data_IF_212338620240
#
_entry.id   IF_212338620240
#
_cell.length_a   1.000
_cell.length_b   1.000
_cell.length_c   1.000
_cell.angle_alpha   90.00
_cell.angle_beta   90.00
_cell.angle_gamma   90.00
#
_symmetry.space_group_name_H-M   'P 1'
#
loop_
_entity.id
_entity.type
_entity.pdbx_description
1 polymer ?
#
# COMPACT_ATOMS: atom_id res chain seq x y z
N UNK A 1 -7.36 -37.28 82.38
CA UNK A 1 -7.33 -38.78 81.49
C UNK A 1 -6.96 -37.85 80.64
N UNK A 2 -5.39 -37.98 79.54
CA UNK A 2 -4.76 -38.67 79.39
C UNK A 2 -5.68 -39.08 77.67
N UNK A 3 -4.34 -38.93 76.52
CA UNK A 3 -3.02 -39.03 76.43
C UNK A 3 -3.39 -38.41 74.96
N UNK A 4 -2.10 -37.43 74.12
CA UNK A 4 -1.38 -37.95 73.35
C UNK A 4 -1.22 -37.66 72.01
N UNK A 5 -0.36 -36.92 71.33
CA UNK A 5 0.64 -36.93 70.51
C UNK A 5 0.80 -37.63 69.58
N UNK A 6 1.50 -37.35 67.87
CA UNK A 6 2.16 -36.75 68.05
C UNK A 6 2.21 -36.17 66.19
N UNK A 7 2.89 -35.01 65.55
CA UNK A 7 3.03 -34.46 64.16
C UNK A 7 3.01 -34.79 62.47
N UNK A 8 2.90 -34.27 61.82
CA UNK A 8 3.33 -34.04 60.65
C UNK A 8 2.99 -34.69 58.93
N UNK A 9 2.73 -33.93 57.93
CA UNK A 9 3.03 -33.43 57.55
C UNK A 9 2.45 -32.54 56.42
N UNK A 10 3.71 -32.05 55.28
CA UNK A 10 3.57 -31.21 54.84
C UNK A 10 3.03 -31.43 52.99
N UNK A 11 2.79 -31.44 52.63
CA UNK A 11 2.53 -31.58 50.83
C UNK A 11 2.11 -30.35 49.83
N UNK A 12 2.81 -29.68 49.00
CA UNK A 12 3.18 -28.97 48.38
C UNK A 12 2.08 -28.99 47.13
N UNK A 13 1.00 -28.06 46.90
CA UNK A 13 0.76 -28.02 45.28
C UNK A 13 0.85 -26.17 44.69
N UNK A 14 1.92 -26.29 43.75
CA UNK A 14 2.27 -25.15 43.25
C UNK A 14 1.41 -25.09 42.11
N UNK A 15 0.29 -23.69 41.97
CA UNK A 15 -0.48 -23.23 41.35
C UNK A 15 0.28 -22.53 39.86
N UNK A 16 0.85 -23.49 38.87
CA UNK A 16 1.22 -22.42 38.04
C UNK A 16 0.60 -21.55 37.12
N UNK A 17 0.52 -20.36 37.27
CA UNK A 17 0.15 -19.24 36.46
C UNK A 17 0.51 -19.07 34.72
N UNK A 18 -0.45 -19.68 34.37
CA UNK A 18 -0.34 -19.64 32.38
C UNK A 18 -0.48 -18.67 32.23
N UNK A 19 0.33 -17.96 31.65
CA UNK A 19 0.12 -16.58 31.28
C UNK A 19 -0.67 -16.54 29.54
N UNK A 20 -1.73 -16.23 29.31
CA UNK A 20 -2.59 -16.32 28.04
C UNK A 20 -2.00 -15.62 27.45
N UNK A 21 -0.85 -16.00 26.19
CA UNK A 21 -0.26 -15.01 25.52
C UNK A 21 -1.55 -14.53 24.35
N UNK A 22 -1.86 -13.57 24.23
CA UNK A 22 -3.28 -13.39 23.75
C UNK A 22 -3.12 -13.16 22.09
N UNK A 23 -3.32 -14.22 20.88
CA UNK A 23 -2.74 -13.45 19.83
C UNK A 23 -3.16 -12.18 19.22
N UNK A 24 -2.59 -11.16 18.90
CA UNK A 24 -2.88 -9.95 18.22
C UNK A 24 -3.63 -10.37 17.07
N UNK A 25 -4.96 -9.38 16.87
CA UNK A 25 -5.30 -9.63 15.30
C UNK A 25 -4.54 -9.27 14.16
N UNK A 26 -3.88 -9.95 13.94
CA UNK A 26 -3.34 -10.00 12.10
C UNK A 26 -4.35 -9.07 11.09
N UNK A 27 -4.55 -7.53 10.91
CA UNK A 27 -5.56 -7.37 10.78
C UNK A 27 -5.39 -7.74 8.70
N UNK A 28 -6.77 -8.52 8.36
CA UNK A 28 -6.86 -9.21 7.35
C UNK A 28 -6.73 -8.33 6.24
N UNK A 29 -5.66 -8.07 4.86
CA UNK A 29 -5.45 -7.03 3.98
C UNK A 29 -7.00 -7.76 2.88
N UNK A 30 -7.32 -6.96 3.05
CA UNK A 30 -9.01 -7.27 1.91
C UNK A 30 -8.31 -7.04 0.71
N UNK A 31 -8.95 -7.91 0.32
CA UNK A 31 -8.48 -8.78 -1.74
C UNK A 31 -8.85 -7.41 -2.11
N UNK A 32 -9.38 -5.78 -2.32
CA UNK A 32 -9.57 -5.06 -2.75
C UNK A 32 -8.95 -3.88 -2.40
N UNK A 33 -7.84 -3.66 -1.79
CA UNK A 33 -6.53 -2.62 -1.14
C UNK A 33 -5.56 -2.43 -2.26
N UNK A 34 -5.65 -1.25 -2.28
CA UNK A 34 -4.80 -0.96 -3.39
C UNK A 34 -3.26 -0.35 -2.62
N UNK A 35 -2.65 -1.53 -3.20
CA UNK A 35 -0.74 -1.12 -2.55
C UNK A 35 0.01 0.22 -3.29
N UNK A 36 0.18 1.10 -3.30
CA UNK A 36 1.41 1.89 -4.37
C UNK A 36 2.69 1.45 -3.78
N UNK A 37 3.55 1.39 -5.18
CA UNK A 37 4.38 0.60 -5.30
C UNK A 37 5.24 2.00 -5.82
N UNK A 38 6.57 1.75 -5.92
CA UNK A 38 8.07 2.16 -6.13
C UNK A 38 9.20 1.52 -6.07
N UNK A 39 9.51 1.96 -6.73
CA UNK A 39 11.49 1.62 -7.34
C UNK A 39 11.87 1.03 -5.68
N UNK A 40 12.65 0.18 -5.57
CA UNK A 40 13.44 0.17 -4.32
C UNK A 40 14.39 1.02 -3.73
N UNK A 41 14.86 1.55 -4.92
CA UNK A 41 15.97 2.44 -4.39
C UNK A 41 15.03 4.09 -4.25
N UNK A 42 14.10 4.18 -4.24
CA UNK A 42 13.43 4.98 -3.93
C UNK A 42 13.27 5.29 -2.53
N UNK A 43 13.79 6.07 -1.50
CA UNK A 43 14.08 5.51 0.05
C UNK A 43 12.79 6.86 0.56
N UNK A 44 11.61 7.33 -0.62
CA UNK A 44 10.35 7.91 0.30
C UNK A 44 9.55 6.36 1.15
N UNK A 45 9.13 6.72 2.08
CA UNK A 45 8.18 5.67 2.93
C UNK A 45 6.98 5.88 3.22
N UNK A 46 6.68 7.12 3.59
CA UNK A 46 5.30 7.21 3.91
C UNK A 46 4.94 8.88 2.64
N UNK A 47 3.80 8.77 2.30
CA UNK A 47 3.58 9.98 1.32
C UNK A 47 1.95 10.40 1.93
N UNK A 48 1.75 12.07 2.34
CA UNK A 48 0.24 12.30 2.30
C UNK A 48 -0.43 12.40 1.08
N UNK A 49 -1.62 12.03 1.50
CA UNK A 49 -2.47 11.58 0.06
C UNK A 49 -2.98 12.81 -0.39
N UNK A 50 -2.80 14.18 0.02
CA UNK A 50 -2.49 15.47 -0.81
C UNK A 50 -0.92 15.56 -1.45
N UNK A 51 0.21 14.99 -1.02
CA UNK A 51 1.12 15.15 -2.04
C UNK A 51 0.83 13.94 -3.14
N UNK A 52 0.34 13.05 -2.76
CA UNK A 52 0.48 11.67 -3.66
C UNK A 52 -0.85 12.61 -5.06
N UNK A 53 -1.60 12.78 -4.86
CA UNK A 53 -2.67 13.57 -5.61
C UNK A 53 -1.44 14.56 -6.89
N UNK A 54 -0.62 15.36 -6.06
CA UNK A 54 0.26 16.30 -6.91
C UNK A 54 1.00 15.56 -7.80
N UNK A 55 1.33 14.50 -7.46
CA UNK A 55 2.22 13.36 -8.24
C UNK A 55 1.63 12.68 -9.28
N UNK A 56 0.04 11.88 -9.29
CA UNK A 56 -0.98 11.72 -10.16
C UNK A 56 -0.98 12.49 -11.18
N UNK A 57 -1.19 14.07 -10.64
CA UNK A 57 -1.90 15.12 -11.34
C UNK A 57 -0.54 15.80 -12.22
N UNK A 58 0.64 15.35 -11.80
CA UNK A 58 2.19 15.70 -12.86
C UNK A 58 2.46 17.20 -12.46
N UNK A 59 1.58 17.67 -10.86
CA UNK A 59 1.79 19.42 -10.51
C UNK A 59 3.26 19.20 -9.53
N UNK A 60 3.69 17.47 -9.41
CA UNK A 60 5.05 17.36 -8.62
C UNK A 60 5.59 16.32 -9.51
N UNK A 61 6.50 16.73 -9.76
CA UNK A 61 7.78 16.04 -11.39
C UNK A 61 8.75 14.89 -10.56
N UNK A 62 8.99 15.76 -9.08
CA UNK A 62 10.35 14.94 -8.69
C UNK A 62 10.29 14.51 -7.58
N UNK A 63 10.76 13.62 -7.08
CA UNK A 63 11.00 12.77 -6.07
C UNK A 63 11.71 13.70 -4.65
N UNK A 64 11.93 13.51 -3.15
CA UNK A 64 12.95 14.20 -2.81
C UNK A 64 14.44 14.56 -3.08
N UNK A 65 14.60 12.88 -3.48
CA UNK A 65 16.04 12.88 -4.10
C UNK A 65 16.42 13.47 -5.77
N UNK A 66 15.46 14.20 -5.61
CA UNK A 66 15.33 14.54 -7.69
C UNK A 66 14.97 14.35 -8.91
N UNK A 67 15.05 12.64 -8.19
CA UNK A 67 14.73 11.81 -9.43
C UNK A 67 13.54 12.17 -10.06
N UNK A 68 13.11 12.15 -11.40
CA UNK A 68 11.74 12.58 -12.26
C UNK A 68 10.74 11.08 -11.75
N UNK A 69 9.45 11.65 -11.38
CA UNK A 69 8.53 10.80 -11.44
C UNK A 69 7.64 10.21 -12.92
N UNK A 70 7.83 9.28 -12.47
CA UNK A 70 7.00 8.62 -14.28
C UNK A 70 5.81 7.92 -13.68
N UNK A 71 4.72 8.03 -13.64
CA UNK A 71 3.61 7.60 -13.55
C UNK A 71 3.27 6.39 -14.45
N UNK A 72 3.15 5.26 -14.12
CA UNK A 72 2.16 4.01 -14.16
C UNK A 72 0.89 3.91 -14.08
N UNK A 73 0.22 3.44 -14.93
CA UNK A 73 -1.50 2.93 -14.58
C UNK A 73 -1.79 1.86 -15.31
N UNK A 74 -2.56 0.62 -14.41
CA UNK A 74 -3.08 -0.01 -14.90
C UNK A 74 -4.28 -0.03 -16.28
N UNK A 75 -3.90 -0.91 -17.24
CA UNK A 75 -4.73 -1.08 -18.58
C UNK A 75 -4.64 -2.44 -18.65
N UNK A 76 -6.22 -2.87 -18.98
CA UNK A 76 -7.23 -1.90 -19.73
C UNK A 76 -7.97 -1.57 -18.89
N UNK A 77 -8.70 -0.51 -19.16
CA UNK A 77 -9.88 0.32 -18.25
C UNK A 77 -10.62 -1.07 -17.83
N UNK A 78 -11.62 -0.65 -16.33
CA UNK A 78 -12.57 -1.71 -15.73
C UNK A 78 -11.54 -2.59 -14.72
N UNK A 79 -10.14 -2.52 -14.62
CA UNK A 79 -9.91 -2.93 -13.37
C UNK A 79 -9.88 -2.39 -12.11
N UNK A 80 -10.35 -3.38 -11.21
CA UNK A 80 -11.15 -2.71 -10.03
C UNK A 80 -9.73 -1.67 -9.11
N UNK A 81 -8.34 -1.92 -9.19
CA UNK A 81 -7.20 -1.22 -8.56
C UNK A 81 -7.32 0.42 -9.50
N UNK A 82 -7.75 0.36 -10.50
CA UNK A 82 -7.76 1.67 -11.55
C UNK A 82 -9.15 2.12 -11.21
N UNK A 83 -10.17 2.01 -11.25
CA UNK A 83 -10.87 2.55 -10.35
C UNK A 83 -10.72 3.14 -9.09
N UNK A 84 -10.30 2.49 -8.46
CA UNK A 84 -10.51 3.11 -6.61
C UNK A 84 -9.32 4.17 -7.16
N UNK A 85 -7.76 4.29 -7.81
CA UNK A 85 -6.95 5.43 -8.21
C UNK A 85 -7.54 6.52 -8.61
N UNK A 86 -8.85 6.20 -9.81
CA UNK A 86 -9.04 7.25 -10.78
C UNK A 86 -10.38 7.96 -9.37
N UNK A 87 -10.97 7.29 -8.48
CA UNK A 87 -12.31 8.02 -7.73
C UNK A 87 -11.57 8.39 -6.70
N UNK A 88 -10.26 7.84 -6.17
CA UNK A 88 -9.59 8.28 -4.90
C UNK A 88 -9.08 9.68 -5.01
N UNK A 89 -8.01 9.39 -5.82
CA UNK A 89 -6.38 9.86 -5.91
C UNK A 89 -6.89 10.97 -7.21
N UNK A 90 -7.81 10.58 -8.68
CA UNK A 90 -7.76 12.20 -9.74
C UNK A 90 -9.39 12.46 -9.01
N UNK A 91 -10.34 11.86 -8.63
CA UNK A 91 -11.53 12.26 -8.37
C UNK A 91 -12.40 12.37 -9.99
N UNK A 92 -12.09 11.17 -10.77
CA UNK A 92 -12.57 11.27 -12.27
C UNK A 92 -12.89 9.56 -12.32
N UNK A 93 -13.93 9.94 -13.62
CA UNK A 93 -14.17 8.40 -14.38
C UNK A 93 -12.88 8.38 -14.99
N UNK A 94 -13.36 6.77 -15.92
CA UNK A 94 -12.34 6.44 -17.02
C UNK A 94 -12.67 6.98 -18.20
N UNK A 95 -14.16 7.66 -18.48
CA UNK A 95 -13.95 8.29 -20.03
C UNK A 95 -13.47 10.01 -19.55
N UNK A 96 -13.96 11.01 -18.57
CA UNK A 96 -12.79 11.73 -18.24
C UNK A 96 -11.45 12.01 -18.36
N UNK A 97 -10.79 10.78 -18.14
CA UNK A 97 -9.69 10.03 -17.30
C UNK A 97 -8.90 10.42 -19.07
N UNK A 98 -9.48 9.53 -19.67
CA UNK A 98 -9.32 9.20 -21.17
C UNK A 98 -8.98 10.31 -22.13
N UNK A 99 -10.51 10.89 -21.54
CA UNK A 99 -10.56 12.67 -22.51
C UNK A 99 -9.57 13.64 -22.03
N UNK A 100 -8.89 14.24 -20.99
CA UNK A 100 -8.26 14.37 -20.82
C UNK A 100 -7.16 14.14 -21.10
N UNK A 101 -6.41 13.27 -20.99
CA UNK A 101 -5.13 12.67 -21.23
C UNK A 101 -5.08 13.08 -23.43
N UNK A 102 -5.86 11.78 -23.95
CA UNK A 102 -6.04 12.61 -25.19
C UNK A 102 -5.95 13.70 -25.42
N UNK A 103 -6.77 14.72 -24.90
CA UNK A 103 -6.91 16.48 -25.61
C UNK A 103 -5.65 16.64 -24.94
N UNK A 104 -5.31 16.88 -23.75
CA UNK A 104 -3.82 16.89 -23.35
C UNK A 104 -2.25 16.80 -24.06
N UNK A 105 -2.41 15.75 -24.71
CA UNK A 105 -1.41 15.17 -25.91
C UNK A 105 -1.87 15.99 -27.45
N UNK A 106 -2.71 16.27 -27.69
CA UNK A 106 -3.28 16.65 -28.51
C UNK A 106 -2.77 17.78 -28.89
N UNK A 107 -3.03 18.72 -27.85
CA UNK A 107 -2.76 20.25 -27.31
C UNK A 107 -1.46 19.88 -26.91
N UNK A 108 -0.63 19.88 -26.68
CA UNK A 108 1.15 19.67 -25.99
C UNK A 108 0.75 20.73 -24.55
N UNK A 109 -0.49 20.69 -23.89
CA UNK A 109 -0.91 21.38 -22.93
C UNK A 109 -0.31 20.07 -21.34
N UNK A 110 0.12 18.94 -21.46
CA UNK A 110 0.57 17.82 -20.95
C UNK A 110 2.00 17.41 -21.39
N UNK A 111 2.81 17.40 -20.05
CA UNK A 111 4.13 17.17 -20.29
C UNK A 111 4.23 15.93 -19.99
N UNK A 112 3.39 15.04 -19.60
CA UNK A 112 3.45 13.25 -19.78
C UNK A 112 2.17 12.45 -19.70
N UNK A 113 2.27 11.75 -20.39
CA UNK A 113 0.95 10.79 -20.42
C UNK A 113 1.37 9.55 -19.36
N UNK A 114 0.69 9.11 -18.54
CA UNK A 114 0.94 8.15 -17.45
C UNK A 114 1.39 6.46 -18.29
N UNK A 115 2.18 5.95 -18.24
CA UNK A 115 2.89 4.82 -18.98
C UNK A 115 1.15 3.84 -18.38
N UNK A 116 0.62 3.38 -19.17
CA UNK A 116 -0.16 1.84 -19.24
C UNK A 116 0.47 0.78 -19.66
N UNK A 117 0.22 0.05 -18.48
CA UNK A 117 0.55 -1.25 -18.48
C UNK A 117 0.08 -2.39 -18.30
N UNK A 118 -0.69 -3.65 -19.16
CA UNK A 118 -1.53 -4.58 -19.42
C UNK A 118 -1.54 -5.84 -17.82
N UNK A 119 -0.88 -6.20 -17.34
CA UNK A 119 -0.89 -6.68 -16.30
C UNK A 119 -0.17 -6.53 -14.93
N UNK A 120 -0.65 -7.29 -13.91
CA UNK A 120 0.08 -6.73 -12.38
C UNK A 120 1.72 -7.27 -12.48
N UNK A 121 1.77 -8.41 -13.26
CA UNK A 121 3.15 -8.49 -13.27
C UNK A 121 3.87 -7.32 -14.40
N UNK A 122 3.52 -6.53 -15.48
CA UNK A 122 3.90 -5.58 -16.07
C UNK A 122 4.42 -4.73 -15.11
N UNK A 123 3.57 -4.27 -14.32
CA UNK A 123 3.80 -3.04 -13.52
C UNK A 123 4.87 -3.42 -12.32
N UNK A 124 4.74 -4.50 -11.81
CA UNK A 124 5.81 -4.55 -11.02
C UNK A 124 7.17 -4.76 -11.72
N UNK A 125 7.22 -5.24 -12.95
CA UNK A 125 8.79 -5.21 -14.22
C UNK A 125 9.08 -3.97 -14.02
N UNK A 126 8.19 -3.05 -14.21
CA UNK A 126 8.44 -1.92 -14.92
C UNK A 126 8.85 -1.22 -13.76
N UNK A 127 8.33 -1.06 -12.39
CA UNK A 127 8.29 -0.17 -11.06
C UNK A 127 9.86 -0.54 -10.47
N UNK A 128 10.15 -2.08 -10.59
CA UNK A 128 11.35 -2.54 -10.44
C UNK A 128 12.38 -1.77 -11.34
N UNK A 129 12.70 -1.97 -12.67
CA UNK A 129 13.73 -1.56 -13.64
C UNK A 129 13.48 0.35 -13.57
N UNK A 130 12.31 0.61 -13.44
CA UNK A 130 12.58 2.27 -13.98
C UNK A 130 12.38 3.08 -12.54
N UNK A 131 13.82 3.49 -12.10
CA UNK A 131 14.18 4.61 -11.41
C UNK A 131 13.32 6.05 -10.89
N UNK A 132 12.64 5.82 -10.22
CA UNK A 132 11.35 7.34 -10.18
C UNK A 132 9.82 6.42 -10.78
N UNK A 133 9.43 5.58 -10.91
CA UNK A 133 8.02 4.95 -11.51
C UNK A 133 7.80 5.15 -10.16
N UNK A 134 6.20 5.30 -10.04
CA UNK A 134 5.38 5.00 -9.21
C UNK A 134 3.81 4.67 -9.57
N UNK A 135 3.48 3.25 -9.72
CA UNK A 135 2.51 2.43 -9.96
C UNK A 135 2.02 2.26 -8.31
N UNK A 136 1.03 0.90 -8.83
CA UNK A 136 -0.24 0.17 -8.12
C UNK A 136 -0.36 -0.68 -8.63
N UNK A 137 -0.65 -1.38 -7.40
CA UNK A 137 -0.95 -3.02 -7.89
C UNK A 137 -1.93 -3.56 -6.82
N UNK A 138 -3.20 -4.66 -6.55
CA UNK A 138 -3.79 -5.00 -5.35
C UNK A 138 -3.03 -5.15 -4.68
N UNK A 139 -3.28 -4.83 -2.85
CA UNK A 139 -2.37 -5.48 -1.84
C UNK A 139 -1.54 -6.66 -1.83
N UNK A 140 -3.05 -7.92 -2.31
CA UNK A 140 -2.92 -9.03 -1.75
C UNK A 140 -2.06 -9.79 -3.33
N UNK A 141 -1.01 -8.71 -4.26
CA UNK A 141 -0.34 -9.36 -5.61
C UNK A 141 1.00 -8.33 -5.73
N UNK A 142 0.99 -7.90 -4.31
CA UNK A 142 2.64 -7.40 -4.26
C UNK A 142 3.73 -8.26 -4.49
N UNK A 143 4.79 -8.11 -5.57
CA UNK A 143 6.05 -8.73 -4.56
C UNK A 143 6.91 -7.64 -4.11
N UNK A 144 7.19 -8.09 -3.10
CA UNK A 144 7.95 -6.98 -1.92
C UNK A 144 9.44 -7.15 -2.19
N UNK A 145 9.82 -8.34 -2.97
CA UNK A 145 11.17 -8.68 -3.67
C UNK A 145 11.91 -7.58 -4.28
N UNK A 146 10.46 -6.91 -5.25
CA UNK A 146 11.20 -6.03 -6.33
C UNK A 146 10.64 -4.74 -6.41
N UNK A 147 10.06 -4.46 -5.64
CA UNK A 147 9.06 -3.05 -5.13
C UNK A 147 8.97 -2.57 -3.87
N UNK A 148 9.29 -1.30 -3.10
CA UNK A 148 8.73 -1.01 -2.03
C UNK A 148 7.30 -0.61 -2.37
N UNK A 149 6.69 -0.65 -0.84
CA UNK A 149 5.14 -0.12 -1.08
C UNK A 149 4.86 0.99 -0.39
N UNK A 150 4.51 2.32 -0.81
CA UNK A 150 4.30 3.75 0.39
C UNK A 150 3.49 3.21 1.04
N UNK A 151 3.61 3.72 2.30
CA UNK A 151 1.99 4.48 3.10
C UNK A 151 2.06 5.84 2.59
N UNK A 152 0.51 5.79 3.16
CA UNK A 152 -0.20 6.66 2.85
C UNK A 152 -1.04 7.63 4.09
N UNK A 153 -0.62 8.57 4.50
CA UNK A 153 -0.82 9.59 5.80
C UNK A 153 -0.61 8.45 6.95
N UNK A 154 0.38 7.74 6.90
CA UNK A 154 1.23 6.87 7.84
C UNK A 154 0.08 5.20 7.81
N UNK A 155 -0.35 5.16 6.66
CA UNK A 155 -0.99 3.94 6.75
C UNK A 155 -0.97 3.42 5.78
N UNK A 156 -0.73 1.82 5.68
CA UNK A 156 -0.55 0.92 4.88
C UNK A 156 -2.00 -0.11 4.12
N UNK A 157 -2.03 -0.35 2.94
CA UNK A 157 -2.92 -1.97 2.65
C UNK A 157 -3.10 -2.69 4.24
N UNK A 158 -4.42 -2.56 4.57
CA UNK A 158 -5.11 -3.37 5.60
C UNK A 158 -5.77 -2.63 6.89
N UNK A 159 -4.55 -1.44 6.67
CA UNK A 159 -4.88 -0.22 7.86
C UNK A 159 -6.16 0.34 8.02
N UNK A 160 -6.62 0.63 9.38
CA UNK A 160 -7.62 1.40 9.48
C UNK A 160 -7.97 2.97 9.13
N UNK A 161 -8.61 2.93 8.18
CA UNK A 161 -8.38 4.29 8.11
C UNK A 161 -7.81 4.44 6.55
N UNK A 162 -7.16 3.36 6.09
CA UNK A 162 -6.62 3.05 4.61
C UNK A 162 -7.50 3.09 3.63
N UNK A 163 -6.87 4.63 2.75
CA UNK A 163 -7.99 5.28 1.74
C UNK A 163 -8.29 4.65 0.28
N UNK A 164 -7.14 3.85 -0.12
CA UNK A 164 -7.27 3.18 -1.19
C UNK A 164 -8.26 1.94 -1.70
N UNK A 165 -9.50 1.88 -1.10
CA UNK A 165 -10.37 1.06 -1.65
C UNK A 165 -11.11 0.79 -2.60
#
# INVERSE_FOLDING_TARGET
MRKGFWLASLLLLFVGGSSFVSPSPVAAVESSDVALIVNQKNSTQDISFSALRKYFMAERTQWPDGTRVVIAMRAPAGQTERSVVLRSIYNWNEDYYRTYFRQGQFNESIQSVPKELNTTYAMIQYVHYTPGALGYVRADQVDYSKVNVLSVDGRKPGDAGYRLK
#
